data_IF_772026179879
#
_entry.id   IF_772026179879
#
_cell.length_a   1.000
_cell.length_b   1.000
_cell.length_c   1.000
_cell.angle_alpha   90.00
_cell.angle_beta   90.00
_cell.angle_gamma   90.00
#
_symmetry.space_group_name_H-M   'P 1'
#
loop_
_entity.id
_entity.type
_entity.pdbx_description
1 polymer ?
#
# COMPACT_ATOMS: atom_id res chain seq x y z
N UNK A 1 -14.52 -11.27 -16.91
CA UNK A 1 -15.10 -9.77 -16.78
C UNK A 1 -15.14 -8.95 -15.38
N UNK A 2 -14.66 -8.09 -15.32
CA UNK A 2 -14.37 -7.29 -14.04
C UNK A 2 -15.76 -7.08 -13.32
N UNK A 3 -16.17 -7.90 -12.87
CA UNK A 3 -17.35 -7.52 -11.54
C UNK A 3 -17.25 -6.29 -10.81
N UNK A 4 -17.31 -4.99 -10.97
CA UNK A 4 -17.26 -3.88 -10.41
C UNK A 4 -18.59 -3.89 -9.62
N UNK A 5 -17.77 -4.56 -8.52
CA UNK A 5 -18.35 -4.87 -6.67
C UNK A 5 -19.32 -3.56 -6.53
N UNK A 6 -20.30 -3.36 -7.09
CA UNK A 6 -21.19 -2.31 -6.38
C UNK A 6 -21.88 -3.12 -5.62
N UNK A 7 -21.86 -2.11 -4.21
CA UNK A 7 -22.28 -2.73 -2.83
C UNK A 7 -23.71 -3.00 -3.22
N UNK A 8 -24.25 -3.90 -2.57
CA UNK A 8 -25.55 -4.59 -2.48
C UNK A 8 -26.52 -3.25 -1.86
N UNK A 9 -25.81 -2.56 -1.18
CA UNK A 9 -26.79 -1.39 -0.19
C UNK A 9 -26.45 -0.13 0.10
N UNK A 10 -27.06 0.65 0.06
CA UNK A 10 -26.53 2.30 -0.01
C UNK A 10 -25.83 2.15 1.32
N UNK A 11 -25.93 1.43 2.55
CA UNK A 11 -25.22 1.72 3.78
C UNK A 11 -23.84 1.34 3.77
N UNK A 12 -23.70 -0.30 2.59
CA UNK A 12 -21.88 -0.21 2.18
C UNK A 12 -21.41 0.95 1.22
N UNK A 13 -21.72 1.39 0.63
CA UNK A 13 -21.14 2.86 -0.36
C UNK A 13 -21.63 3.45 0.27
N UNK A 14 -22.25 3.98 1.39
CA UNK A 14 -21.59 5.49 2.15
C UNK A 14 -20.48 5.16 3.34
N UNK A 15 -20.70 3.73 4.41
CA UNK A 15 -18.87 3.83 4.65
C UNK A 15 -17.92 3.44 3.94
N UNK A 16 -17.78 2.53 2.65
CA UNK A 16 -16.78 2.84 1.35
C UNK A 16 -16.56 4.40 1.06
N UNK A 17 -17.36 4.66 1.24
CA UNK A 17 -17.34 6.41 0.78
C UNK A 17 -16.66 7.94 2.12
N UNK A 18 -17.03 7.28 2.94
CA UNK A 18 -16.81 7.97 3.92
C UNK A 18 -15.46 7.48 4.84
N UNK A 19 -15.84 5.96 5.01
CA UNK A 19 -14.39 5.32 6.03
C UNK A 19 -13.36 5.14 5.23
N UNK A 20 -13.66 4.55 3.83
CA UNK A 20 -12.66 4.19 2.47
C UNK A 20 -12.51 2.98 3.01
N UNK A 21 -12.41 2.23 1.68
CA UNK A 21 -12.81 0.75 1.76
C UNK A 21 -11.02 0.52 1.89
N UNK A 22 -10.48 -0.44 2.61
CA UNK A 22 -9.16 -0.82 2.82
C UNK A 22 -9.05 -1.65 1.44
N UNK A 23 -9.78 -2.45 0.94
CA UNK A 23 -9.90 -3.42 -0.16
C UNK A 23 -9.91 -2.51 -1.57
N UNK A 24 -9.74 -1.59 -1.68
CA UNK A 24 -9.97 -0.16 -2.31
C UNK A 24 -8.47 0.55 -3.02
N UNK A 25 -7.63 -0.25 -2.87
CA UNK A 25 -6.48 0.58 -2.82
C UNK A 25 -5.75 0.18 -4.04
N UNK A 26 -6.16 1.87 -4.89
CA UNK A 26 -5.82 1.33 -6.26
C UNK A 26 -4.67 2.86 -5.74
N UNK A 27 -4.03 2.89 -7.25
CA UNK A 27 -2.70 3.67 -7.22
C UNK A 27 -2.87 5.50 -7.36
N UNK A 28 -4.25 5.38 -7.37
CA UNK A 28 -4.82 6.54 -6.66
C UNK A 28 -4.71 7.01 -5.16
N UNK A 29 -5.09 6.17 -4.26
CA UNK A 29 -5.02 5.85 -2.94
C UNK A 29 -3.52 6.31 -2.69
N UNK A 30 -2.82 5.75 -3.07
CA UNK A 30 -1.09 6.02 -2.56
C UNK A 30 -0.83 7.73 -3.39
N UNK A 31 -1.48 7.80 -4.11
CA UNK A 31 -1.00 9.42 -5.13
C UNK A 31 -2.03 10.42 -3.59
N UNK A 32 -3.25 9.90 -3.54
CA UNK A 32 -3.48 10.94 -2.27
C UNK A 32 -2.77 11.03 -0.73
N UNK A 33 -2.17 9.73 -0.54
CA UNK A 33 -1.04 9.65 0.64
C UNK A 33 -0.54 11.40 1.02
N UNK A 34 -0.37 11.87 2.53
CA UNK A 34 0.12 12.88 2.92
C UNK A 34 1.58 12.70 2.46
N UNK A 35 2.25 13.63 2.07
CA UNK A 35 3.92 13.49 2.03
C UNK A 35 4.43 13.38 2.96
N UNK A 36 4.61 12.96 4.37
CA UNK A 36 5.38 12.63 5.10
C UNK A 36 5.22 11.13 4.73
N UNK A 37 4.36 10.40 4.38
CA UNK A 37 3.80 9.34 5.06
C UNK A 37 4.16 8.78 3.43
N UNK A 38 4.91 9.25 2.73
CA UNK A 38 5.54 9.25 1.08
C UNK A 38 6.58 8.57 0.98
N UNK A 39 7.08 9.41 1.93
CA UNK A 39 8.59 9.39 2.50
C UNK A 39 8.78 8.84 3.07
N UNK A 40 8.35 8.37 4.16
CA UNK A 40 8.20 7.24 5.20
C UNK A 40 8.28 6.06 4.42
N UNK A 41 7.08 5.86 3.37
CA UNK A 41 7.14 4.62 2.47
C UNK A 41 8.64 4.22 1.91
N UNK A 42 9.10 5.32 0.94
CA UNK A 42 10.29 5.07 0.46
C UNK A 42 11.78 4.57 0.99
N UNK A 43 11.67 4.94 2.39
CA UNK A 43 12.60 5.31 3.14
C UNK A 43 12.48 3.63 3.75
N UNK A 44 11.32 3.62 3.97
CA UNK A 44 11.02 1.84 4.68
C UNK A 44 11.52 0.87 3.61
N UNK A 45 11.22 0.82 2.33
CA UNK A 45 11.04 0.13 1.32
C UNK A 45 13.13 0.31 0.71
N UNK A 46 13.64 1.48 1.03
CA UNK A 46 15.22 1.79 0.52
C UNK A 46 15.81 0.74 1.90
N UNK A 47 15.48 0.65 2.85
CA UNK A 47 16.19 0.27 3.93
C UNK A 47 16.18 -1.26 3.86
N UNK A 48 14.60 -1.74 3.75
CA UNK A 48 14.53 -3.23 3.72
C UNK A 48 15.30 -3.70 2.59
N UNK A 49 15.21 -2.78 1.55
CA UNK A 49 16.12 -3.32 0.23
C UNK A 49 17.76 -3.20 0.65
N UNK A 50 18.21 -2.40 1.07
CA UNK A 50 19.63 -2.72 1.45
C UNK A 50 19.92 -3.61 2.51
N UNK A 51 18.73 -4.20 3.52
CA UNK A 51 18.93 -5.12 4.40
C UNK A 51 18.80 -6.23 4.00
N UNK A 52 18.07 -6.67 3.00
CA UNK A 52 18.04 -7.87 2.12
C UNK A 52 19.32 -7.89 1.78
N UNK A 53 19.87 -6.92 0.78
CA UNK A 53 21.25 -6.94 -0.31
C UNK A 53 22.13 -7.27 1.30
N UNK A 54 22.11 -6.31 2.13
CA UNK A 54 24.02 -6.57 2.82
C UNK A 54 23.18 -8.36 3.79
N UNK A 55 21.84 -8.65 3.70
CA UNK A 55 21.93 -10.42 4.24
C UNK A 55 22.82 -11.32 3.91
N UNK A 56 22.26 -11.17 2.23
CA UNK A 56 22.75 -12.15 0.91
C UNK A 56 24.55 -12.30 0.77
N UNK A 57 24.58 -10.47 0.82
CA UNK A 57 26.43 -10.43 0.72
C UNK A 57 27.34 -11.21 1.88
N UNK A 58 26.98 -10.86 3.16
CA UNK A 58 27.44 -11.47 4.34
C UNK A 58 26.81 -13.11 4.58
N UNK A 59 25.71 -13.67 4.18
CA UNK A 59 25.71 -15.07 3.91
C UNK A 59 26.45 -15.60 2.92
N UNK A 60 26.86 -14.84 2.11
CA UNK A 60 27.92 -15.07 0.33
C UNK A 60 29.38 -15.36 0.86
N UNK A 61 29.95 -14.44 2.45
CA UNK A 61 31.18 -13.99 2.48
C UNK A 61 31.53 -14.68 3.84
N UNK A 62 30.21 -15.23 4.41
CA UNK A 62 30.41 -16.56 5.39
C UNK A 62 30.40 -17.72 4.67
#
# INVERSE_FOLDING_TARGET
MKEENKPFNDVIDHINKIEGNAADITKDSVKKLPKPLKYFGYFLAGFLSISILLMIILNLLH
#
